data_IF_839692249360
#
_entry.id   IF_839692249360
#
_cell.length_a   1.000
_cell.length_b   1.000
_cell.length_c   1.000
_cell.angle_alpha   90.00
_cell.angle_beta   90.00
_cell.angle_gamma   90.00
#
_symmetry.space_group_name_H-M   'P 1'
#
loop_
_entity.id
_entity.type
_entity.pdbx_description
1 polymer ?
#
# COMPACT_ATOMS: atom_id res chain seq x y z
N UNK A 1 -12.16 -11.45 -6.00
CA UNK A 1 -12.79 -10.02 -7.13
C UNK A 1 -11.21 -9.39 -7.18
N UNK A 2 -10.93 -8.84 -8.15
CA UNK A 2 -9.76 -7.20 -8.13
C UNK A 2 -11.07 -6.39 -9.53
N UNK A 3 -11.13 -5.38 -8.86
CA UNK A 3 -11.43 -4.04 -8.79
C UNK A 3 -10.69 -2.73 -9.44
N UNK A 4 -10.60 -2.57 -10.49
CA UNK A 4 -9.06 -1.29 -10.78
C UNK A 4 -9.76 0.01 -11.66
N UNK A 5 -9.41 1.15 -10.92
CA UNK A 5 -9.94 2.22 -11.57
C UNK A 5 -9.03 2.88 -12.95
N UNK A 6 -9.52 2.94 -13.91
CA UNK A 6 -8.94 3.09 -14.95
C UNK A 6 -8.77 4.49 -15.36
N UNK A 7 -8.24 4.95 -16.54
CA UNK A 7 -8.08 6.44 -16.88
C UNK A 7 -9.47 6.66 -17.48
N UNK A 8 -10.13 7.96 -17.27
CA UNK A 8 -11.37 8.40 -17.72
C UNK A 8 -12.37 7.43 -17.15
N UNK A 9 -12.34 6.83 -15.86
CA UNK A 9 -13.57 6.48 -14.94
C UNK A 9 -14.17 5.08 -15.11
N UNK A 10 -13.43 4.44 -16.21
CA UNK A 10 -13.45 3.19 -16.56
C UNK A 10 -13.50 2.38 -15.13
N UNK A 11 -14.05 0.96 -15.39
CA UNK A 11 -13.49 0.25 -13.89
C UNK A 11 -13.32 -1.33 -14.53
N UNK A 12 -12.39 -1.89 -14.53
CA UNK A 12 -12.06 -2.99 -15.08
C UNK A 12 -12.08 -3.81 -13.46
N UNK A 13 -12.91 -5.22 -13.54
CA UNK A 13 -13.38 -6.27 -12.92
C UNK A 13 -12.88 -7.90 -13.43
N UNK A 14 -11.70 -8.11 -12.29
CA UNK A 14 -11.22 -9.58 -12.93
C UNK A 14 -10.71 -10.62 -11.90
N UNK A 15 -11.33 -10.97 -11.63
CA UNK A 15 -10.51 -12.54 -10.73
C UNK A 15 -9.07 -12.54 -10.48
N UNK A 16 -8.92 -12.89 -9.32
CA UNK A 16 -7.70 -12.59 -8.95
C UNK A 16 -6.54 -13.38 -9.74
N UNK A 17 -7.07 -15.23 -9.53
CA UNK A 17 -6.16 -15.88 -10.08
C UNK A 17 -5.79 -15.94 -11.81
N UNK A 18 -7.08 -14.84 -13.15
CA UNK A 18 -6.76 -14.97 -13.73
C UNK A 18 -5.83 -13.33 -14.08
N UNK A 19 -5.24 -12.71 -13.58
CA UNK A 19 -4.25 -11.63 -13.11
C UNK A 19 -2.94 -12.33 -13.40
N UNK A 20 -2.18 -11.90 -15.03
CA UNK A 20 -0.79 -12.34 -14.80
C UNK A 20 0.08 -11.07 -14.21
N UNK A 21 0.77 -11.30 -12.88
CA UNK A 21 1.48 -10.38 -12.43
C UNK A 21 3.43 -10.38 -13.15
N UNK A 22 3.58 -9.34 -13.14
CA UNK A 22 5.29 -9.08 -13.74
C UNK A 22 5.46 -7.84 -12.93
N UNK A 23 6.72 -8.28 -12.85
CA UNK A 23 7.67 -6.39 -12.39
C UNK A 23 7.85 -5.71 -13.54
N UNK A 24 7.44 -4.29 -13.34
CA UNK A 24 7.43 -3.05 -14.42
C UNK A 24 8.55 -2.85 -13.53
N UNK A 25 9.04 -2.01 -15.12
CA UNK A 25 10.79 -1.38 -14.21
C UNK A 25 10.47 0.33 -15.17
N UNK A 26 10.07 1.12 -14.03
CA UNK A 26 9.58 2.73 -14.93
C UNK A 26 11.96 3.36 -14.81
N UNK A 27 11.71 4.19 -15.81
CA UNK A 27 13.01 4.81 -15.73
C UNK A 27 14.50 4.19 -16.53
N UNK A 28 15.43 5.08 -17.12
CA UNK A 28 16.69 4.33 -16.91
C UNK A 28 17.40 4.64 -15.69
N UNK A 29 18.69 3.66 -15.78
CA UNK A 29 19.67 3.69 -14.65
C UNK A 29 19.46 2.96 -13.62
N UNK A 30 20.38 3.40 -12.59
CA UNK A 30 20.58 2.91 -11.44
C UNK A 30 19.72 3.47 -10.28
N UNK A 31 19.31 4.06 -10.86
CA UNK A 31 17.73 4.57 -10.19
C UNK A 31 16.43 4.05 -10.23
N UNK A 32 16.16 3.61 -11.01
CA UNK A 32 15.00 2.51 -11.69
C UNK A 32 13.95 2.40 -10.10
N UNK A 33 12.73 2.90 -10.83
CA UNK A 33 11.76 2.65 -9.50
C UNK A 33 11.08 1.54 -10.32
N UNK A 34 10.56 0.63 -9.33
CA UNK A 34 10.05 -1.02 -9.87
C UNK A 34 8.43 -0.70 -9.03
N UNK A 35 7.33 -1.32 -10.13
CA UNK A 35 6.13 -1.51 -9.93
C UNK A 35 5.75 -3.26 -10.09
N UNK A 36 4.58 -3.53 -9.72
CA UNK A 36 4.40 -4.76 -9.65
C UNK A 36 2.88 -4.19 -10.99
N UNK A 37 3.07 -4.72 -12.17
CA UNK A 37 1.65 -4.63 -13.39
C UNK A 37 0.98 -6.07 -13.19
N UNK A 38 -0.28 -6.29 -13.08
CA UNK A 38 -0.93 -6.94 -13.72
C UNK A 38 -1.25 -6.56 -15.07
N UNK A 39 -1.39 -7.85 -15.55
CA UNK A 39 -1.77 -8.12 -17.59
C UNK A 39 -2.91 -9.41 -17.38
N UNK A 40 -3.72 -8.64 -18.40
CA UNK A 40 -5.08 -9.50 -18.93
C UNK A 40 -4.37 -10.37 -19.96
N UNK A 41 -4.42 -11.42 -20.38
CA UNK A 41 -4.15 -12.39 -21.42
C UNK A 41 -4.91 -12.24 -22.16
N UNK A 42 -4.88 -12.60 -22.92
CA UNK A 42 -6.07 -13.41 -24.64
C UNK A 42 -5.48 -14.98 -23.96
N UNK A 43 -6.51 -15.94 -24.96
CA UNK A 43 -7.16 -17.09 -24.66
C UNK A 43 -5.70 -17.76 -25.37
N UNK A 44 -4.96 -17.12 -26.52
CA UNK A 44 -3.38 -17.64 -26.58
C UNK A 44 -2.58 -17.67 -25.45
N UNK A 45 -2.52 -17.15 -24.03
CA UNK A 45 -1.78 -16.28 -22.93
C UNK A 45 -0.46 -15.73 -22.91
N UNK A 46 -0.44 -14.90 -24.63
CA UNK A 46 0.51 -14.30 -25.09
C UNK A 46 0.33 -13.07 -25.39
N UNK A 47 -1.00 -12.57 -25.57
CA UNK A 47 -1.54 -11.47 -26.33
C UNK A 47 -1.95 -10.87 -24.91
N UNK A 48 -1.13 -9.45 -24.71
CA UNK A 48 -2.07 -8.88 -23.60
C UNK A 48 -3.07 -7.89 -23.99
N UNK A 49 -4.06 -8.00 -23.63
CA UNK A 49 -5.46 -7.13 -23.61
C UNK A 49 -5.24 -5.96 -22.82
N UNK A 50 -5.04 -5.96 -21.26
CA UNK A 50 -5.09 -4.94 -20.75
C UNK A 50 -3.78 -4.87 -19.66
N UNK A 51 -3.84 -3.96 -18.97
CA UNK A 51 -2.63 -3.98 -18.46
C UNK A 51 -3.12 -2.95 -16.92
N UNK A 52 -2.43 -3.11 -15.70
CA UNK A 52 -2.87 -2.24 -14.95
C UNK A 52 -1.72 -2.49 -13.63
N UNK A 53 -1.48 -1.52 -12.78
CA UNK A 53 -0.37 -1.33 -11.66
C UNK A 53 -0.92 -1.28 -10.44
N UNK A 54 -0.41 -1.85 -9.46
CA UNK A 54 -0.76 -2.24 -7.87
C UNK A 54 -0.71 -0.72 -7.42
N UNK A 55 0.10 0.27 -8.28
CA UNK A 55 0.15 1.65 -7.24
C UNK A 55 0.85 1.91 -6.05
N UNK A 56 2.37 1.17 -6.67
CA UNK A 56 3.33 1.14 -5.70
C UNK A 56 4.29 0.62 -6.34
N UNK A 57 5.32 2.43 -6.39
CA UNK A 57 6.55 2.40 -7.28
C UNK A 57 7.53 2.83 -5.85
N UNK A 58 8.84 1.72 -5.82
CA UNK A 58 10.01 2.32 -4.72
C UNK A 58 11.01 1.21 -5.18
N UNK A 59 12.05 0.78 -4.56
CA UNK A 59 12.95 0.53 -5.22
C UNK A 59 12.51 -1.34 -4.97
N UNK A 60 13.61 -2.34 -5.48
CA UNK A 60 13.06 -4.08 -6.01
C UNK A 60 13.12 -4.70 -4.70
N UNK A 61 13.76 -4.01 -3.62
CA UNK A 61 13.70 -4.33 -2.31
C UNK A 61 12.27 -4.56 -1.59
N UNK A 62 12.02 -2.95 -1.52
CA UNK A 62 10.60 -2.90 -1.54
C UNK A 62 9.47 -3.32 -1.94
N UNK A 63 9.46 -3.02 -3.40
CA UNK A 63 8.38 -4.13 -4.19
C UNK A 63 8.67 -5.48 -3.60
N UNK A 64 9.16 -6.72 -3.26
CA UNK A 64 9.44 -7.75 -2.81
C UNK A 64 7.97 -7.98 -1.20
N UNK A 65 8.18 -7.10 -0.39
CA UNK A 65 7.37 -6.29 0.44
C UNK A 65 6.41 -5.71 0.66
N UNK A 66 6.01 -5.26 -0.39
CA UNK A 66 4.32 -4.77 -1.08
C UNK A 66 3.79 -5.87 -1.60
N UNK A 67 4.91 -6.94 -2.49
CA UNK A 67 3.94 -8.02 -3.18
C UNK A 67 3.63 -9.25 -2.38
N UNK A 68 4.18 -9.35 -1.24
CA UNK A 68 4.05 -10.17 -0.28
C UNK A 68 2.87 -9.76 0.64
N UNK A 69 2.62 -8.95 1.00
CA UNK A 69 1.74 -8.16 2.03
C UNK A 69 0.19 -8.63 0.57
N UNK A 70 0.48 -7.99 -0.72
CA UNK A 70 -0.82 -8.02 -1.71
C UNK A 70 -1.24 -9.73 -1.66
N UNK A 71 -0.33 -10.48 -1.73
CA UNK A 71 -0.52 -11.73 -2.38
C UNK A 71 -1.01 -12.49 -1.10
N UNK A 72 -0.55 -11.99 0.24
CA UNK A 72 -0.94 -12.58 1.42
C UNK A 72 -2.48 -11.86 1.31
N UNK A 73 -2.60 -10.76 1.48
CA UNK A 73 -4.61 -10.69 1.36
C UNK A 73 -4.86 -11.41 0.39
N UNK A 74 -4.94 -11.66 -0.52
CA UNK A 74 -5.47 -12.24 -1.70
C UNK A 74 -5.77 -13.72 -1.47
N UNK A 75 -5.10 -14.10 -0.93
CA UNK A 75 -4.61 -15.71 -1.27
C UNK A 75 -4.29 -16.34 0.18
N UNK A 76 -3.73 -15.98 1.17
CA UNK A 76 -3.65 -16.53 2.97
C UNK A 76 -4.69 -16.46 3.09
N UNK A 77 -4.92 -17.89 3.56
CA UNK A 77 -6.37 -17.70 4.52
C UNK A 77 -6.04 -17.17 5.84
N UNK A 78 -7.56 -16.77 7.06
CA UNK A 78 -7.22 -16.49 8.13
C UNK A 78 -5.77 -15.68 8.54
N UNK A 79 -5.25 -14.72 7.54
CA UNK A 79 -4.04 -13.65 7.45
C UNK A 79 -4.65 -11.97 7.61
N UNK A 80 -6.24 -11.50 7.98
CA UNK A 80 -6.12 -10.54 8.15
C UNK A 80 -5.69 -9.81 9.06
N UNK A 81 -5.87 -10.58 10.45
CA UNK A 81 -5.64 -9.81 11.68
C UNK A 81 -4.14 -9.61 11.41
N UNK A 82 -2.85 -10.01 10.86
CA UNK A 82 -1.62 -10.05 11.14
C UNK A 82 -1.15 -9.38 9.87
N UNK A 83 -1.73 -8.97 8.77
CA UNK A 83 -1.86 -7.98 8.10
C UNK A 83 -1.89 -6.36 8.31
N UNK A 84 -3.38 -6.47 9.09
CA UNK A 84 -3.39 -5.28 10.06
C UNK A 84 -2.55 -4.88 10.85
N UNK A 85 -2.08 -5.82 11.88
CA UNK A 85 -0.90 -5.48 12.71
C UNK A 85 0.52 -4.79 11.85
N UNK A 86 0.57 -5.55 10.99
CA UNK A 86 1.49 -4.95 10.20
C UNK A 86 1.48 -3.16 9.60
N UNK A 87 0.45 -2.72 9.53
CA UNK A 87 -0.16 -1.23 8.76
C UNK A 87 0.40 -0.69 10.20
N UNK A 88 1.23 0.59 10.22
CA UNK A 88 2.12 1.73 10.72
C UNK A 88 0.51 2.78 10.34
N UNK A 89 0.55 3.13 9.24
CA UNK A 89 -0.04 4.28 9.01
C UNK A 89 -1.07 4.56 7.54
N UNK A 90 -2.33 4.49 7.79
CA UNK A 90 -3.30 5.12 7.01
C UNK A 90 -3.60 6.68 6.67
N UNK A 91 -3.40 6.75 5.25
CA UNK A 91 -3.96 8.27 4.92
C UNK A 91 -5.08 8.35 4.78
N UNK A 92 -5.77 9.31 5.73
CA UNK A 92 -6.92 10.27 5.80
C UNK A 92 -7.26 9.92 4.60
N UNK A 93 -8.34 9.25 3.01
CA UNK A 93 -7.98 9.95 1.56
C UNK A 93 -9.09 9.24 1.27
N UNK A 94 -9.74 8.27 2.41
CA UNK A 94 -11.13 7.61 1.84
C UNK A 94 -12.09 7.87 1.36
N UNK A 95 -12.60 9.05 2.50
CA UNK A 95 -13.16 9.86 2.02
C UNK A 95 -13.48 11.27 1.63
N UNK A 96 -12.12 11.50 1.83
CA UNK A 96 -12.37 13.32 1.56
C UNK A 96 -10.63 13.45 0.96
N UNK A 97 -10.11 14.58 0.73
CA UNK A 97 -9.13 15.01 0.17
C UNK A 97 -8.45 15.31 0.80
N UNK A 98 -6.82 14.77 0.70
CA UNK A 98 -5.38 14.84 1.51
C UNK A 98 -5.69 16.44 2.14
N UNK A 99 -5.51 16.52 3.07
CA UNK A 99 -5.59 17.71 4.60
C UNK A 99 -3.75 18.50 4.09
N UNK A 100 -3.75 19.62 3.82
CA UNK A 100 -2.03 20.52 4.03
C UNK A 100 -1.62 19.64 5.05
N UNK A 101 -1.81 19.77 6.27
CA UNK A 101 -1.07 19.13 7.29
C UNK A 101 -0.65 17.22 6.91
N UNK A 102 -1.43 16.85 6.94
CA UNK A 102 -0.84 15.53 6.28
C UNK A 102 -0.04 15.38 5.38
N UNK A 103 -0.03 16.38 4.27
CA UNK A 103 0.18 16.35 2.94
C UNK A 103 1.79 16.63 3.37
N UNK A 104 1.91 17.83 4.42
CA UNK A 104 3.29 17.95 4.58
C UNK A 104 3.77 17.04 5.52
N UNK A 105 3.23 16.38 6.29
CA UNK A 105 3.72 15.60 7.16
C UNK A 105 4.35 14.10 6.29
N UNK A 106 3.39 13.71 5.38
CA UNK A 106 3.86 12.85 4.86
C UNK A 106 5.06 12.72 3.70
N UNK A 107 5.11 14.32 3.48
CA UNK A 107 6.40 14.25 2.13
C UNK A 107 7.74 14.68 3.09
N UNK A 108 7.56 14.96 4.41
CA UNK A 108 8.91 15.00 5.39
C UNK A 108 8.78 13.46 6.68
N UNK A 109 8.22 12.99 5.74
CA UNK A 109 8.43 11.23 6.70
C UNK A 109 10.23 10.95 6.50
N UNK A 110 10.74 10.58 7.65
CA UNK A 110 11.81 9.82 7.74
C UNK A 110 12.14 8.79 7.94
N UNK A 111 12.96 7.90 8.06
CA UNK A 111 12.90 6.40 8.78
C UNK A 111 13.76 6.62 9.56
N UNK A 112 14.79 7.52 9.81
CA UNK A 112 15.97 7.61 11.06
C UNK A 112 16.25 8.73 11.41
N UNK A 113 16.79 9.08 12.20
CA UNK A 113 16.95 10.76 12.90
C UNK A 113 18.47 11.14 11.76
N UNK A 114 19.30 9.64 11.51
CA UNK A 114 20.35 10.37 10.90
C UNK A 114 19.63 11.23 9.75
N UNK A 115 18.80 11.14 9.31
CA UNK A 115 18.25 11.72 7.52
C UNK A 115 18.09 13.19 7.98
N UNK A 116 17.55 13.93 9.48
CA UNK A 116 17.36 14.78 10.09
C UNK A 116 18.64 16.23 8.84
N UNK A 117 19.66 15.81 8.96
CA UNK A 117 20.47 17.03 8.21
C UNK A 117 20.06 17.58 7.24
N UNK A 118 19.96 16.21 6.21
CA UNK A 118 19.13 16.05 4.70
C UNK A 118 17.93 16.63 4.51
N UNK A 119 17.27 16.11 5.64
CA UNK A 119 15.73 16.70 5.58
C UNK A 119 15.73 18.50 5.77
N UNK A 120 16.08 18.72 6.88
CA UNK A 120 16.96 20.31 7.01
C UNK A 120 17.34 20.90 6.13
N UNK A 121 18.46 20.51 5.16
CA UNK A 121 18.96 21.41 4.05
C UNK A 121 17.61 21.28 2.58
N UNK A 122 17.09 19.87 2.66
CA UNK A 122 16.29 20.39 1.32
C UNK A 122 15.02 20.89 2.06
N UNK A 123 14.63 21.08 2.95
CA UNK A 123 13.07 21.67 3.60
C UNK A 123 13.01 23.21 2.69
N UNK A 124 13.67 24.30 2.49
CA UNK A 124 13.26 24.99 1.11
C UNK A 124 13.15 24.67 -0.14
N UNK A 125 13.37 23.31 -0.55
CA UNK A 125 12.29 22.68 -1.69
C UNK A 125 10.89 21.98 -1.10
N UNK A 126 11.74 20.96 0.34
CA UNK A 126 9.89 20.69 0.53
C UNK A 126 8.96 21.52 0.99
N UNK A 127 9.25 22.64 1.20
CA UNK A 127 7.91 23.52 1.84
C UNK A 127 7.07 23.92 0.58
N UNK A 128 7.93 24.53 -0.43
CA UNK A 128 6.99 24.99 -1.68
C UNK A 128 6.62 23.49 -2.45
N UNK A 129 7.34 22.67 -2.41
CA UNK A 129 6.81 21.27 -2.66
C UNK A 129 5.55 20.90 -2.12
N UNK A 130 5.73 21.02 -1.01
CA UNK A 130 3.96 20.59 -0.24
C UNK A 130 2.76 21.37 -0.53
N UNK A 131 3.09 22.81 -0.96
CA UNK A 131 1.62 23.86 -1.97
C UNK A 131 1.37 23.43 -3.14
N UNK A 132 2.63 23.02 -3.90
CA UNK A 132 2.00 22.37 -5.10
C UNK A 132 1.49 20.72 -4.73
N UNK A 133 1.71 19.87 -3.89
CA UNK A 133 0.86 19.00 -3.90
C UNK A 133 -0.30 19.58 -3.48
N UNK A 134 -0.42 19.97 -2.18
CA UNK A 134 -1.68 20.15 -1.60
C UNK A 134 -2.59 20.54 -2.98
N UNK A 135 -2.18 21.71 -3.74
CA UNK A 135 -2.73 22.17 -5.03
C UNK A 135 -3.45 21.53 -5.83
N UNK A 136 -2.54 20.18 -5.92
CA UNK A 136 -2.64 19.11 -7.30
C UNK A 136 -3.66 17.74 -6.19
N UNK A 137 -3.49 17.79 -4.86
CA UNK A 137 -4.95 16.80 -4.22
C UNK A 137 -5.97 17.73 -3.98
N UNK A 138 -6.17 18.99 -4.15
CA UNK A 138 -7.47 20.07 -4.44
C UNK A 138 -7.99 20.04 -5.41
N UNK A 139 -7.53 20.09 -5.99
CA UNK A 139 -7.63 20.19 -7.97
C UNK A 139 -7.98 18.65 -8.48
N UNK A 140 -7.53 17.30 -8.01
CA UNK A 140 -7.94 16.21 -8.38
C UNK A 140 -9.46 15.79 -8.01
N UNK A 141 -10.14 15.21 -8.51
CA UNK A 141 -10.98 14.33 -8.46
C UNK A 141 -10.70 12.63 -7.71
N UNK A 142 -11.64 12.90 -6.20
CA UNK A 142 -11.84 11.47 -5.95
C UNK A 142 -12.62 10.51 -6.19
N UNK A 143 -11.44 9.70 -6.93
CA UNK A 143 -12.48 8.10 -7.71
C UNK A 143 -13.69 7.39 -6.51
N UNK A 144 -14.18 7.44 -7.10
CA UNK A 144 -15.88 6.71 -6.93
C UNK A 144 -16.01 5.63 -7.40
N UNK A 145 -16.54 4.15 -6.52
CA UNK A 145 -16.83 3.22 -7.23
C UNK A 145 -17.97 2.74 -7.78
N UNK A 146 -18.22 2.62 -8.44
CA UNK A 146 -19.94 1.90 -9.31
C UNK A 146 -20.35 1.14 -8.07
N UNK A 147 -21.53 1.79 -8.32
CA UNK A 147 -22.44 0.90 -6.74
C UNK A 147 -22.56 -1.05 -6.94
N UNK A 148 -22.52 -0.95 -7.97
CA UNK A 148 -21.84 -2.89 -8.41
C UNK A 148 -20.59 -2.74 -7.43
N UNK A 149 -19.46 -2.48 -7.49
CA UNK A 149 -18.37 -2.47 -6.74
C UNK A 149 -18.59 -2.34 -5.21
N UNK A 150 -18.85 -1.09 -5.10
CA UNK A 150 -19.33 -0.99 -3.71
C UNK A 150 -20.54 -2.37 -2.95
N UNK A 151 -21.35 -2.51 -3.99
CA UNK A 151 -22.00 -3.81 -3.05
C UNK A 151 -20.91 -5.31 -3.22
N UNK A 152 -20.42 -5.29 -4.38
CA UNK A 152 -19.59 -6.07 -4.06
C UNK A 152 -18.47 -6.41 -2.56
N UNK A 153 -18.10 -5.27 -2.37
CA UNK A 153 -17.13 -5.13 -1.27
C UNK A 153 -17.89 -4.51 -0.13
N UNK A 154 -18.93 -4.82 0.25
CA UNK A 154 -19.35 -4.49 1.07
C UNK A 154 -18.74 -4.81 2.92
N UNK A 155 -18.47 -3.94 3.53
CA UNK A 155 -17.89 -4.44 4.45
C UNK A 155 -19.10 -4.76 5.70
N UNK A 156 -19.03 -5.57 6.21
CA UNK A 156 -19.46 -6.27 7.63
C UNK A 156 -19.41 -4.70 8.59
N UNK A 157 -21.01 -4.44 9.46
CA UNK A 157 -21.03 -3.65 10.24
C UNK A 157 -20.07 -3.87 11.38
N UNK A 158 -19.98 -5.16 11.74
CA UNK A 158 -19.39 -6.14 12.97
C UNK A 158 -17.99 -6.60 12.62
N UNK A 159 -17.42 -6.37 11.61
CA UNK A 159 -16.37 -7.15 11.14
C UNK A 159 -14.93 -6.77 12.19
N UNK A 160 -14.50 -7.40 12.67
CA UNK A 160 -13.46 -7.29 13.50
C UNK A 160 -12.33 -6.60 13.15
N UNK A 161 -12.03 -6.44 12.02
CA UNK A 161 -10.34 -6.00 11.55
C UNK A 161 -10.99 -4.69 10.60
N UNK A 162 -10.87 -3.69 11.32
CA UNK A 162 -11.54 -2.20 10.80
C UNK A 162 -9.74 -1.85 11.08
N UNK A 163 -8.87 -1.33 10.49
CA UNK A 163 -7.97 -0.57 10.04
C UNK A 163 -8.40 0.55 9.27
N UNK A 164 -7.81 1.82 9.58
CA UNK A 164 -8.23 3.00 9.44
C UNK A 164 -7.38 4.41 9.88
N UNK A 165 -7.80 5.09 9.04
CA UNK A 165 -7.25 6.31 9.53
C UNK A 165 -6.88 7.01 10.84
N UNK A 166 -8.13 6.32 11.76
CA UNK A 166 -8.51 7.13 13.30
C UNK A 166 -7.74 5.69 14.03
N UNK A 167 -6.78 4.86 13.15
CA UNK A 167 -6.32 4.26 14.01
C UNK A 167 -4.14 4.74 13.94
N UNK A 168 -4.31 5.20 12.96
CA UNK A 168 -3.17 6.09 13.27
C UNK A 168 -2.62 5.96 14.33
N UNK A 169 -0.96 6.87 14.80
CA UNK A 169 -0.20 7.32 15.55
C UNK A 169 -0.65 8.34 16.45
N UNK A 170 -1.39 8.86 17.28
CA UNK A 170 -1.88 10.16 18.00
C UNK A 170 -1.02 11.20 17.86
N UNK A 171 0.51 11.03 17.80
CA UNK A 171 1.57 11.98 17.68
C UNK A 171 1.72 11.43 16.13
N UNK A 172 0.96 11.97 15.30
CA UNK A 172 1.54 11.65 13.86
C UNK A 172 3.26 12.41 13.19
N UNK A 173 3.73 13.89 13.88
CA UNK A 173 4.72 14.33 13.83
C UNK A 173 6.13 13.29 14.31
N UNK A 174 5.47 12.29 15.28
CA UNK A 174 6.21 11.93 16.80
C UNK A 174 6.81 10.36 15.36
N UNK A 175 5.90 10.04 14.80
CA UNK A 175 6.85 9.22 13.56
C UNK A 175 6.74 9.26 12.50
N UNK A 176 6.18 10.43 12.20
CA UNK A 176 6.40 10.79 10.63
C UNK A 176 8.04 11.13 10.49
N UNK A 177 8.48 12.18 11.71
CA UNK A 177 10.21 12.47 11.99
C UNK A 177 11.12 11.65 13.04
N UNK A 178 10.51 10.10 13.02
CA UNK A 178 11.39 9.36 13.54
C UNK A 178 11.78 9.89 14.88
N UNK A 179 10.79 10.36 15.91
CA UNK A 179 10.90 10.91 17.37
C UNK A 179 9.83 10.30 18.24
N UNK A 180 9.48 8.95 17.90
CA UNK A 180 8.76 8.48 18.76
C UNK A 180 9.29 8.12 20.30
N UNK A 181 9.09 8.03 21.02
CA UNK A 181 9.77 7.52 22.66
C UNK A 181 10.07 6.10 21.89
N UNK A 182 10.90 5.55 22.85
CA UNK A 182 11.57 4.28 22.50
C UNK A 182 10.14 3.38 22.84
N UNK A 183 9.37 3.44 23.68
CA UNK A 183 8.35 2.84 24.36
C UNK A 183 7.54 2.77 22.88
N UNK A 184 6.77 3.33 22.47
CA UNK A 184 6.09 3.28 21.23
C UNK A 184 6.94 2.63 20.02
N UNK A 185 8.33 2.96 19.69
CA UNK A 185 9.06 2.52 18.66
C UNK A 185 8.99 0.90 19.05
N UNK A 186 9.18 0.40 20.24
CA UNK A 186 9.90 -0.66 20.07
C UNK A 186 8.03 -1.87 20.74
N UNK A 187 7.31 -0.96 20.79
CA UNK A 187 5.83 -1.89 20.96
C UNK A 187 5.59 -1.44 19.40
N UNK A 188 5.43 -0.72 18.61
CA UNK A 188 4.96 -1.01 17.35
C UNK A 188 6.21 -1.96 16.58
N UNK A 189 7.65 -2.22 16.18
CA UNK A 189 8.08 -2.99 16.22
C UNK A 189 8.21 -4.14 16.57
N UNK A 190 7.77 -4.81 17.76
CA UNK A 190 7.34 -5.87 18.16
C UNK A 190 6.28 -5.95 17.48
N UNK A 191 5.10 -5.24 17.47
CA UNK A 191 3.69 -5.58 16.87
C UNK A 191 3.82 -6.24 15.56
N UNK A 192 4.60 -5.22 14.80
CA UNK A 192 4.89 -6.09 13.33
C UNK A 192 6.21 -7.32 12.98
N UNK A 193 6.99 -6.98 13.76
CA UNK A 193 7.54 -8.43 13.97
C UNK A 193 6.74 -9.56 14.28
N UNK A 194 6.49 -9.36 15.39
CA UNK A 194 5.10 -10.80 16.03
C UNK A 194 4.44 -10.64 14.60
N UNK A 195 3.34 -10.48 13.83
CA UNK A 195 2.75 -10.35 12.72
C UNK A 195 3.13 -10.98 11.79
N UNK A 196 4.50 -10.42 10.63
CA UNK A 196 4.89 -11.10 10.03
C UNK A 196 5.93 -12.41 10.47
N UNK A 197 6.14 -12.66 11.58
CA UNK A 197 6.65 -14.15 12.13
C UNK A 197 5.09 -14.60 12.02
N UNK A 198 3.86 -14.64 12.20
CA UNK A 198 2.92 -15.49 12.45
C UNK A 198 2.47 -15.75 10.91
N UNK A 199 2.46 -14.68 9.99
CA UNK A 199 2.14 -14.44 8.62
C UNK A 199 3.20 -15.49 7.42
N UNK A 200 4.63 -15.50 8.30
CA UNK A 200 5.24 -16.21 7.52
C UNK A 200 5.23 -17.98 7.42
N UNK A 201 4.38 -18.09 9.10
CA UNK A 201 3.88 -19.40 9.00
C UNK A 201 3.12 -20.40 9.02
N UNK A 202 2.04 -19.24 8.75
CA UNK A 202 1.00 -19.62 7.82
C UNK A 202 1.13 -19.57 5.73
N UNK A 203 1.87 -18.85 6.07
CA UNK A 203 2.11 -18.71 4.03
C UNK A 203 2.70 -20.18 3.83
N UNK A 204 3.75 -20.50 4.68
CA UNK A 204 4.80 -21.94 4.79
C UNK A 204 3.48 -23.10 4.92
N UNK A 205 2.84 -22.95 5.73
CA UNK A 205 1.68 -23.77 5.96
C UNK A 205 1.00 -24.35 5.15
N UNK A 206 0.14 -23.10 4.63
CA UNK A 206 -0.44 -23.24 2.93
C UNK A 206 0.09 -23.89 1.75
N UNK A 207 1.38 -23.27 1.78
CA UNK A 207 2.77 -23.97 0.38
C UNK A 207 2.91 -25.35 0.59
N UNK A 208 2.91 -25.94 1.72
CA UNK A 208 3.10 -27.68 2.14
C UNK A 208 1.39 -28.09 1.95
N UNK A 209 0.52 -27.77 2.06
CA UNK A 209 -0.74 -27.98 1.75
C UNK A 209 -0.88 -28.93 0.63
N UNK A 210 -0.73 -27.33 -0.10
CA UNK A 210 -0.95 -27.54 -1.83
C UNK A 210 0.10 -28.13 -2.27
N UNK A 211 1.36 -27.98 -1.85
CA UNK A 211 2.10 -29.11 -2.43
C UNK A 211 2.13 -30.90 -2.12
N UNK A 212 0.75 -30.93 -1.27
CA UNK A 212 0.67 -32.39 -0.77
C UNK A 212 -0.39 -33.23 -1.53
N UNK A 213 -1.41 -32.07 -1.70
CA UNK A 213 -2.85 -32.07 -2.97
C UNK A 213 -1.99 -32.15 -4.34
N UNK A 214 -1.20 -31.94 -4.75
CA UNK A 214 -0.73 -32.13 -6.03
C UNK A 214 0.38 -33.62 -6.25
#
# INVERSE_FOLDING_TARGET
MVHVFKVGGKILSVPWKEVFFTRGRAGPGSSAEWSIDGHILADDGKTVLDTFSLGFSSTRRELVKNWAFVRSYMEVEDCLPDLADIIALCPPVTEKKESYLFGMQYMMRVESRMEWPMTLLLLPLTLPGSVARFIAMRTSKIPRWSDAVEADCAVAPDDPINVSAKDNPKHLWRYVLANQSLEEYTALHQRQTVAIERLRAKVQTQIKNRSADE
#
